data_IF_285252625294
#
_entry.id   IF_285252625294
#
_cell.length_a   1.000
_cell.length_b   1.000
_cell.length_c   1.000
_cell.angle_alpha   90.00
_cell.angle_beta   90.00
_cell.angle_gamma   90.00
#
_symmetry.space_group_name_H-M   'P 1'
#
loop_
_entity.id
_entity.type
_entity.pdbx_description
1 polymer ?
#
# COMPACT_ATOMS: atom_id res chain seq x y z
N UNK A 1 -17.91 -9.47 -5.73
CA UNK A 1 -17.31 -8.06 -5.98
C UNK A 1 -16.58 -7.69 -4.99
N UNK A 2 -16.13 -6.44 -5.44
CA UNK A 2 -15.19 -5.47 -4.22
C UNK A 2 -16.47 -4.48 -4.20
N UNK A 3 -16.98 -4.20 -3.19
CA UNK A 3 -17.74 -3.33 -2.24
C UNK A 3 -17.12 -2.02 -2.24
N UNK A 4 -15.96 -1.71 -1.23
CA UNK A 4 -15.17 -1.06 -1.05
C UNK A 4 -13.74 -1.09 -0.85
N UNK A 5 -12.46 -0.44 -1.04
CA UNK A 5 -10.93 -0.29 -0.84
C UNK A 5 -10.77 0.68 -0.13
N UNK A 6 -10.38 0.67 1.31
CA UNK A 6 -9.43 1.57 2.34
C UNK A 6 -8.26 1.51 2.16
N UNK A 7 -7.12 2.25 1.83
CA UNK A 7 -6.02 1.97 2.24
C UNK A 7 -5.79 3.49 3.06
N UNK A 8 -4.61 2.82 4.01
CA UNK A 8 -3.66 3.61 5.05
C UNK A 8 -2.46 3.69 4.77
N UNK A 9 -1.77 4.77 4.96
CA UNK A 9 -0.47 5.06 4.89
C UNK A 9 0.11 4.83 6.26
N UNK A 10 1.02 4.47 6.62
CA UNK A 10 1.54 4.42 7.76
C UNK A 10 2.93 4.87 7.77
N UNK A 11 3.82 4.46 8.50
CA UNK A 11 5.43 5.37 8.75
C UNK A 11 5.73 5.12 7.38
N UNK A 12 6.75 6.67 7.18
CA UNK A 12 7.64 6.74 6.46
C UNK A 12 8.81 6.52 6.95
N UNK A 13 9.80 5.48 6.36
CA UNK A 13 10.65 4.82 6.92
C UNK A 13 12.10 5.45 6.37
N UNK A 14 13.15 6.49 6.41
CA UNK A 14 13.81 6.56 5.64
C UNK A 14 15.33 5.38 5.39
N UNK A 15 15.58 5.05 4.62
CA UNK A 15 16.88 3.74 4.15
C UNK A 15 18.24 4.64 4.20
N UNK A 16 19.01 3.91 4.29
CA UNK A 16 20.31 4.27 4.12
C UNK A 16 21.00 4.70 2.65
N UNK A 17 20.09 4.03 1.62
CA UNK A 17 20.31 4.43 0.05
C UNK A 17 19.89 5.47 -0.19
N UNK A 18 18.99 6.56 0.85
CA UNK A 18 18.26 7.62 0.47
C UNK A 18 16.97 7.46 -0.39
N UNK A 19 16.48 6.26 -0.32
CA UNK A 19 15.02 5.65 -0.32
C UNK A 19 14.49 6.38 0.86
N UNK A 20 13.22 6.05 0.86
CA UNK A 20 11.94 5.85 1.65
C UNK A 20 11.19 4.70 1.57
N UNK A 21 10.75 4.13 2.78
CA UNK A 21 9.83 3.36 3.16
C UNK A 21 8.50 3.68 3.27
N UNK A 22 7.49 3.36 2.97
CA UNK A 22 6.00 4.00 3.00
C UNK A 22 5.30 2.76 3.82
N UNK A 23 5.00 2.28 4.48
CA UNK A 23 3.94 1.20 5.11
C UNK A 23 2.95 1.48 4.82
N UNK A 24 2.24 0.64 4.02
CA UNK A 24 0.56 0.90 3.77
C UNK A 24 -0.16 -1.09 4.31
N UNK A 25 -1.37 -0.05 4.67
CA UNK A 25 -2.84 -1.62 4.65
C UNK A 25 -3.77 -1.09 4.42
N UNK A 26 -4.04 -1.77 3.30
CA UNK A 26 -5.38 -2.31 2.46
C UNK A 26 -6.37 -3.12 3.30
N UNK A 27 -7.47 -2.33 3.35
CA UNK A 27 -8.85 -3.42 3.58
C UNK A 27 -9.69 -3.22 2.43
N UNK A 28 -9.94 -4.36 2.11
CA UNK A 28 -10.59 -4.52 0.68
C UNK A 28 -12.05 -5.43 1.25
N UNK A 29 -12.49 -4.83 0.88
CA UNK A 29 -14.12 -5.36 1.52
C UNK A 29 -15.31 -5.71 0.47
N UNK A 30 -15.38 -7.49 0.21
CA UNK A 30 -16.42 -8.38 -0.62
C UNK A 30 -17.06 -8.62 -0.44
N UNK A 31 -17.95 -9.03 -1.80
CA UNK A 31 -19.41 -9.85 -1.69
C UNK A 31 -18.97 -11.42 -1.33
N UNK A 32 -19.68 -11.97 0.10
CA UNK A 32 -19.62 -13.39 -0.25
C UNK A 32 -20.09 -14.24 -0.88
N UNK A 33 -20.09 -15.19 -1.49
CA UNK A 33 -21.28 -16.04 -2.09
C UNK A 33 -21.97 -16.44 -0.48
N UNK A 34 -23.50 -16.45 -1.04
CA UNK A 34 -24.57 -16.51 0.06
C UNK A 34 -25.00 -15.49 0.60
N UNK A 35 -24.29 -14.02 0.34
CA UNK A 35 -24.98 -13.02 0.72
C UNK A 35 -24.02 -12.28 1.98
N UNK A 36 -24.15 -11.03 2.32
CA UNK A 36 -23.36 -10.28 3.48
C UNK A 36 -21.86 -10.05 2.38
N UNK A 37 -20.88 -9.76 3.32
CA UNK A 37 -19.66 -8.82 2.72
C UNK A 37 -18.60 -9.40 3.85
N UNK A 38 -17.17 -9.87 3.46
CA UNK A 38 -16.03 -9.91 4.20
C UNK A 38 -14.97 -9.02 3.98
N UNK A 39 -14.53 -8.45 5.41
CA UNK A 39 -13.37 -7.63 4.74
C UNK A 39 -11.93 -8.46 4.90
N UNK A 40 -11.08 -8.19 3.73
CA UNK A 40 -9.75 -8.83 3.71
C UNK A 40 -8.69 -7.84 3.88
N UNK A 41 -7.66 -7.79 4.59
CA UNK A 41 -6.67 -7.09 4.99
C UNK A 41 -5.26 -7.73 4.70
N UNK A 42 -5.04 -6.79 3.55
CA UNK A 42 -3.85 -6.67 3.53
C UNK A 42 -2.41 -5.99 3.95
N UNK A 43 -1.05 -6.47 3.99
CA UNK A 43 -0.14 -5.59 4.54
C UNK A 43 0.92 -5.14 3.91
N UNK A 44 1.46 -4.34 3.29
CA UNK A 44 2.04 -4.03 2.48
C UNK A 44 3.26 -2.78 2.38
N UNK A 45 4.32 -2.38 1.34
CA UNK A 45 4.80 -1.00 1.43
C UNK A 45 5.02 -0.68 0.10
N UNK A 46 5.27 0.73 0.01
CA UNK A 46 5.88 1.35 -1.29
C UNK A 46 7.57 1.86 -1.09
N UNK A 47 8.66 1.11 -1.53
CA UNK A 47 9.62 2.37 -1.54
C UNK A 47 9.82 3.47 -3.02
N UNK A 48 9.49 4.82 -2.52
CA UNK A 48 10.12 5.72 -2.59
C UNK A 48 11.88 6.36 -3.13
N UNK A 49 11.67 6.64 -4.16
CA UNK A 49 13.19 7.35 -4.21
C UNK A 49 12.81 8.76 -5.64
N UNK A 50 14.22 9.63 -4.94
CA UNK A 50 13.97 10.84 -5.62
C UNK A 50 14.94 10.78 -6.87
N UNK A 51 14.57 11.13 -8.01
CA UNK A 51 15.16 10.50 -9.69
C UNK A 51 16.33 11.83 -9.58
N UNK A 52 17.13 12.04 -11.08
CA UNK A 52 17.73 12.74 -10.89
C UNK A 52 17.23 14.20 -11.57
N UNK A 53 15.81 14.13 -11.79
CA UNK A 53 15.26 15.57 -11.75
C UNK A 53 14.81 16.15 -10.69
N UNK A 54 15.13 15.62 -9.53
CA UNK A 54 14.54 16.06 -8.13
C UNK A 54 13.32 15.42 -7.81
N UNK A 55 12.28 15.01 -8.86
CA UNK A 55 11.15 14.35 -8.54
C UNK A 55 11.28 12.55 -7.57
N UNK A 56 10.05 12.74 -6.96
CA UNK A 56 9.82 11.36 -6.48
C UNK A 56 9.58 10.67 -7.37
N UNK A 57 9.62 9.05 -6.76
CA UNK A 57 8.42 8.11 -7.81
C UNK A 57 8.60 6.57 -6.86
N UNK A 58 7.57 6.21 -6.50
CA UNK A 58 7.54 4.49 -6.60
C UNK A 58 8.44 4.11 -7.68
N UNK A 59 9.11 3.27 -6.95
CA UNK A 59 10.24 2.62 -7.17
C UNK A 59 10.21 1.10 -7.32
N UNK A 60 9.49 0.59 -5.89
CA UNK A 60 9.54 -0.64 -6.03
C UNK A 60 7.74 -0.78 -5.10
N UNK A 61 7.18 -1.51 -5.28
CA UNK A 61 5.78 -1.77 -4.53
C UNK A 61 5.49 -3.46 -3.97
N UNK A 62 5.02 -3.68 -2.74
CA UNK A 62 4.63 -5.32 -2.60
C UNK A 62 3.42 -5.08 -1.53
N UNK A 63 2.70 -6.01 -1.94
CA UNK A 63 1.63 -6.43 -0.74
C UNK A 63 1.16 -7.64 -0.61
N UNK A 64 1.05 -8.02 0.24
CA UNK A 64 0.87 -9.30 1.04
C UNK A 64 -0.39 -9.44 1.75
#
# INVERSE_FOLDING_TARGET
HTQHDYITLGDAIPQTDGTVQVNLTLQATEDVTGGGTQVNTYQGYYTVGQQADGSWKIIYGQLS
#
